data_IF_229675028503
#
_entry.id   IF_229675028503
#
_cell.length_a   1.000
_cell.length_b   1.000
_cell.length_c   1.000
_cell.angle_alpha   90.00
_cell.angle_beta   90.00
_cell.angle_gamma   90.00
#
_symmetry.space_group_name_H-M   'P 1'
#
loop_
_entity.id
_entity.type
_entity.pdbx_description
1 polymer ?
#
# COMPACT_ATOMS: atom_id res chain seq x y z
N UNK A 1 -16.64 -3.75 1.85
CA UNK A 1 -17.19 -2.58 2.98
C UNK A 1 -18.29 -2.25 3.27
N UNK A 2 -18.81 -2.07 2.00
CA UNK A 2 -20.73 -1.72 2.25
C UNK A 2 -21.37 -3.06 2.69
N UNK A 3 -21.16 -4.15 1.65
CA UNK A 3 -21.97 -5.26 2.18
C UNK A 3 -21.77 -5.65 3.32
N UNK A 4 -20.49 -5.63 4.00
CA UNK A 4 -20.77 -5.69 5.58
C UNK A 4 -20.87 -4.82 6.73
N UNK A 5 -21.03 -3.58 6.15
CA UNK A 5 -21.61 -2.24 7.00
C UNK A 5 -19.77 -2.06 7.33
N UNK A 6 -18.98 -2.12 6.77
CA UNK A 6 -17.38 -1.58 6.96
C UNK A 6 -17.85 -0.24 6.24
N UNK A 7 -17.05 0.63 7.49
CA UNK A 7 -16.37 1.92 7.02
C UNK A 7 -15.80 1.95 6.17
N UNK A 8 -15.89 2.97 4.91
CA UNK A 8 -14.75 3.18 4.18
C UNK A 8 -13.60 3.73 4.40
N UNK A 9 -12.83 3.16 4.03
CA UNK A 9 -10.50 3.25 4.41
C UNK A 9 -10.79 4.75 3.51
N UNK A 10 -10.37 6.23 4.42
CA UNK A 10 -9.99 7.41 2.95
C UNK A 10 -8.69 6.53 1.75
N UNK A 11 -9.23 7.47 0.76
CA UNK A 11 -8.05 7.12 -0.34
C UNK A 11 -7.21 7.82 -0.27
N UNK A 12 -5.90 7.09 -0.51
CA UNK A 12 -4.46 7.93 -0.62
C UNK A 12 -3.61 7.66 -1.38
N UNK A 13 -2.81 8.68 -2.34
CA UNK A 13 -1.85 7.73 -3.18
C UNK A 13 -0.32 8.47 -2.40
N UNK A 14 -0.55 8.22 -0.93
CA UNK A 14 0.38 8.73 0.02
C UNK A 14 0.95 10.39 -0.19
N UNK A 15 0.12 10.66 0.79
CA UNK A 15 0.62 12.12 1.67
C UNK A 15 1.35 11.67 3.10
N UNK A 16 2.23 11.81 3.21
CA UNK A 16 2.94 11.44 4.81
C UNK A 16 2.37 12.07 5.74
N UNK A 17 1.75 13.32 5.76
CA UNK A 17 1.51 14.04 6.75
C UNK A 17 -0.40 13.36 6.50
N UNK A 18 -0.62 12.32 6.01
CA UNK A 18 -2.26 11.57 6.09
C UNK A 18 -2.29 11.00 7.45
N UNK A 19 -3.70 11.46 8.48
CA UNK A 19 -3.74 10.86 9.60
C UNK A 19 -4.20 8.95 8.96
N UNK A 20 -3.42 7.73 9.92
CA UNK A 20 -3.12 6.83 8.99
C UNK A 20 -3.80 6.25 10.21
N UNK A 21 -4.23 6.31 11.38
CA UNK A 21 -4.85 5.84 12.64
C UNK A 21 -6.27 5.11 12.38
N UNK A 22 -7.07 5.62 11.65
CA UNK A 22 -8.06 5.13 11.18
C UNK A 22 -7.92 3.95 9.29
N UNK A 23 -6.91 3.56 9.12
CA UNK A 23 -6.41 3.05 7.96
C UNK A 23 -6.58 4.29 6.61
N UNK A 24 -6.05 3.44 5.66
CA UNK A 24 -6.19 4.22 4.62
C UNK A 24 -6.15 3.07 3.09
N UNK A 25 -6.60 3.62 2.45
CA UNK A 25 -6.81 2.56 0.85
C UNK A 25 -6.06 3.34 -0.18
N UNK A 26 -5.12 2.40 -0.59
CA UNK A 26 -4.53 2.52 -1.55
C UNK A 26 -4.97 2.13 -3.36
N UNK A 27 -6.07 1.23 -2.82
CA UNK A 27 -6.99 0.70 -3.77
C UNK A 27 -7.11 1.26 -5.40
N UNK A 28 -6.24 1.84 -7.02
CA UNK A 28 -7.00 2.08 -7.63
C UNK A 28 -7.68 1.35 -9.00
N UNK A 29 -9.33 1.87 -9.12
CA UNK A 29 -9.72 0.90 -9.93
C UNK A 29 -8.98 1.05 -11.31
N UNK A 30 -9.21 -0.44 -11.92
CA UNK A 30 -8.31 -0.64 -12.69
C UNK A 30 -6.53 -0.28 -13.15
N UNK A 31 -6.25 -0.42 -11.72
CA UNK A 31 -5.00 -0.98 -11.75
C UNK A 31 -4.50 -2.41 -12.24
N UNK A 32 -3.28 -2.33 -12.99
CA UNK A 32 -2.95 -3.93 -13.54
C UNK A 32 -2.41 -4.23 -12.18
N UNK A 33 -2.43 -5.81 -12.07
CA UNK A 33 -1.80 -6.91 -11.07
C UNK A 33 -0.30 -6.48 -11.44
N UNK A 34 0.18 -6.91 -12.45
CA UNK A 34 1.60 -6.76 -12.51
C UNK A 34 1.72 -5.09 -13.40
N UNK A 35 3.33 -4.93 -13.53
CA UNK A 35 3.30 -3.47 -13.76
C UNK A 35 3.32 -3.13 -15.34
N UNK A 36 2.51 -1.86 -15.48
CA UNK A 36 2.21 -1.50 -16.44
C UNK A 36 3.35 -1.43 -17.90
N UNK A 37 4.52 -1.65 -17.71
CA UNK A 37 5.39 -2.25 -18.61
C UNK A 37 5.42 -2.97 -19.33
N UNK A 38 5.20 -4.44 -18.80
CA UNK A 38 4.87 -5.37 -19.28
C UNK A 38 3.90 -5.25 -20.54
N UNK A 39 2.49 -4.39 -20.20
CA UNK A 39 1.22 -4.36 -21.45
C UNK A 39 1.76 -3.54 -22.47
N UNK A 40 2.69 -2.88 -22.14
CA UNK A 40 2.82 -1.49 -23.11
C UNK A 40 4.17 -2.07 -23.69
N UNK A 41 4.71 -2.73 -22.87
CA UNK A 41 6.14 -3.55 -24.29
C UNK A 41 5.36 -4.70 -25.03
N UNK A 42 4.73 -5.37 -24.33
CA UNK A 42 4.19 -6.28 -25.22
C UNK A 42 3.02 -5.96 -25.75
N UNK A 43 2.74 -4.35 -25.92
CA UNK A 43 1.81 -3.92 -27.25
C UNK A 43 0.25 -5.05 -27.23
N UNK A 44 0.14 -5.62 -25.55
CA UNK A 44 -1.41 -6.32 -24.97
C UNK A 44 -2.30 -4.97 -25.02
N UNK A 45 -2.45 -3.99 -25.08
CA UNK A 45 -3.42 -2.89 -24.74
C UNK A 45 -3.23 -1.67 -25.84
N UNK A 46 -4.34 -1.10 -26.43
CA UNK A 46 -4.40 -0.09 -26.72
C UNK A 46 -4.30 1.30 -26.49
N UNK A 47 -4.63 1.03 -25.41
CA UNK A 47 -4.54 2.33 -24.53
C UNK A 47 -3.78 2.51 -23.37
N UNK A 48 -3.51 3.80 -22.78
CA UNK A 48 -2.45 4.20 -21.91
C UNK A 48 -2.99 4.17 -20.67
N UNK A 49 -2.21 2.71 -19.98
CA UNK A 49 -2.47 2.35 -18.09
C UNK A 49 -2.21 3.26 -17.72
N UNK A 50 -3.02 3.10 -16.52
CA UNK A 50 -2.31 4.08 -15.26
C UNK A 50 -1.29 3.42 -14.58
N UNK A 51 -0.31 4.21 -14.43
CA UNK A 51 1.03 4.04 -14.10
C UNK A 51 0.66 3.51 -12.01
N UNK A 52 -0.13 2.89 -11.72
CA UNK A 52 -0.44 2.41 -10.36
C UNK A 52 -0.57 1.06 -10.67
N UNK A 53 0.08 0.31 -10.76
CA UNK A 53 -0.17 -1.48 -10.60
C UNK A 53 0.10 -1.41 -9.14
N UNK A 54 -0.39 -2.92 -9.13
CA UNK A 54 -0.82 -4.17 -7.81
C UNK A 54 0.91 -3.33 -6.69
N UNK A 55 2.15 -3.51 -7.71
CA UNK A 55 3.36 -3.59 -7.33
C UNK A 55 3.44 -2.24 -6.95
N UNK A 56 3.13 -1.12 -7.41
CA UNK A 56 3.06 0.49 -7.03
C UNK A 56 2.32 0.47 -5.92
N UNK A 57 1.01 0.24 -5.51
CA UNK A 57 0.10 0.03 -4.22
C UNK A 57 0.63 -0.42 -3.15
N UNK A 58 1.93 -1.24 -3.58
CA UNK A 58 2.67 -2.38 -2.57
C UNK A 58 3.54 -1.78 -1.82
N UNK A 59 4.28 -0.85 -3.08
CA UNK A 59 5.55 0.06 -2.57
C UNK A 59 5.30 1.41 -1.18
N UNK A 60 3.69 2.03 -1.95
CA UNK A 60 3.13 2.85 -0.99
C UNK A 60 2.89 2.30 0.13
N UNK A 61 2.63 1.28 0.27
CA UNK A 61 1.89 0.80 2.03
C UNK A 61 3.49 0.73 2.67
N UNK A 62 4.56 -0.19 1.76
CA UNK A 62 5.57 0.05 2.40
C UNK A 62 6.50 1.44 2.98
N UNK A 63 6.28 2.44 2.61
CA UNK A 63 6.70 3.43 2.74
C UNK A 63 5.97 4.04 3.70
N UNK A 64 4.77 3.78 3.74
CA UNK A 64 3.92 4.09 5.02
C UNK A 64 4.18 3.31 6.25
N UNK A 65 4.73 2.15 6.23
CA UNK A 65 5.08 1.15 7.42
C UNK A 65 6.01 1.44 8.42
N UNK A 66 6.70 2.56 8.19
CA UNK A 66 7.16 3.30 9.18
C UNK A 66 6.45 3.99 10.52
N UNK A 67 6.09 4.55 9.89
CA UNK A 67 4.72 5.40 10.40
C UNK A 67 3.62 4.70 11.41
N UNK A 68 3.23 3.29 11.33
CA UNK A 68 1.98 2.62 11.40
C UNK A 68 3.45 1.71 12.92
N UNK A 69 4.47 1.08 11.96
CA UNK A 69 5.32 0.58 13.60
C UNK A 69 5.98 1.75 14.03
N UNK A 70 5.97 2.63 14.29
CA UNK A 70 6.79 3.78 15.13
C UNK A 70 5.76 3.56 16.27
N UNK A 71 4.55 3.09 15.83
CA UNK A 71 3.63 3.69 17.73
C UNK A 71 4.33 2.72 19.10
N UNK A 72 4.94 1.95 18.71
CA UNK A 72 5.14 0.92 19.87
C UNK A 72 6.19 1.44 20.68
N UNK A 73 6.81 2.44 21.10
CA UNK A 73 7.59 3.25 21.90
C UNK A 73 6.84 3.63 23.07
N UNK A 74 6.20 2.45 24.00
CA UNK A 74 5.60 2.56 24.56
C UNK A 74 5.42 1.48 25.59
N UNK A 75 5.94 -0.01 25.04
CA UNK A 75 6.01 -1.01 26.01
C UNK A 75 7.32 -1.95 25.87
N UNK A 76 8.18 -1.11 25.75
CA UNK A 76 9.48 -2.07 25.64
C UNK A 76 9.34 -3.36 26.97
N UNK A 77 9.29 -4.61 26.44
CA UNK A 77 9.31 -5.80 27.50
C UNK A 77 8.72 -6.69 26.73
N UNK A 78 7.75 -6.54 26.13
CA UNK A 78 6.39 -7.12 25.00
C UNK A 78 6.38 -7.77 23.71
N UNK A 79 7.27 -8.82 23.40
CA UNK A 79 6.68 -9.15 21.97
C UNK A 79 8.20 -8.71 20.94
N UNK A 80 8.89 -9.06 20.90
CA UNK A 80 9.57 -8.73 19.48
C UNK A 80 8.47 -9.30 18.46
N UNK A 81 7.78 -8.45 17.77
CA UNK A 81 7.06 -8.24 16.94
C UNK A 81 8.21 -8.59 15.48
N UNK A 82 8.66 -9.99 14.79
CA UNK A 82 8.78 -10.28 13.89
C UNK A 82 7.92 -9.56 12.39
N UNK A 83 7.27 -9.03 12.66
CA UNK A 83 6.50 -8.15 11.70
C UNK A 83 6.48 -6.92 11.43
N UNK A 84 7.27 -6.10 11.68
CA UNK A 84 8.08 -4.82 11.47
C UNK A 84 9.29 -4.98 11.08
N UNK A 85 9.74 -5.59 10.79
CA UNK A 85 11.38 -6.21 10.64
C UNK A 85 11.42 -7.38 9.40
N UNK A 86 11.37 -6.94 8.22
CA UNK A 86 11.72 -7.82 6.91
C UNK A 86 12.66 -6.76 6.05
N UNK A 87 14.03 -7.49 6.23
CA UNK A 87 15.00 -7.07 5.52
C UNK A 87 14.65 -6.88 4.16
N UNK A 88 14.39 -6.40 3.29
CA UNK A 88 14.44 -6.52 1.50
C UNK A 88 15.66 -6.50 1.47
N UNK A 89 16.21 -8.00 1.21
CA UNK A 89 17.49 -8.10 0.58
C UNK A 89 16.75 -8.78 -0.56
N UNK A 90 17.09 -7.71 -1.98
CA UNK A 90 17.35 -8.46 -3.20
C UNK A 90 18.22 -9.45 -3.55
#
# INVERSE_FOLDING_TARGET
>A
AEQFGLPLLRASLLNRSDNVSRGINFAVGGATAIDVDFYERSKLVQFKLINNSLNVQLDWFEELRPTICNKTVGMWHALQSSHCTLPVTY
#
